data_IF_483988559971
#
_entry.id   IF_483988559971
#
_cell.length_a   1.000
_cell.length_b   1.000
_cell.length_c   1.000
_cell.angle_alpha   90.00
_cell.angle_beta   90.00
_cell.angle_gamma   90.00
#
_symmetry.space_group_name_H-M   'P 1'
#
loop_
_entity.id
_entity.type
_entity.pdbx_description
1 polymer ?
#
# COMPACT_ATOMS: atom_id res chain seq x y z
N UNK A 1 14.50 -54.76 20.33
CA UNK A 1 14.65 -54.00 20.77
C UNK A 1 16.33 -53.39 19.81
N UNK A 2 17.19 -53.88 19.46
CA UNK A 2 17.93 -53.41 18.60
C UNK A 2 17.70 -52.96 17.16
N UNK A 3 17.09 -53.58 16.82
CA UNK A 3 16.03 -52.94 15.48
C UNK A 3 15.59 -51.78 14.95
N UNK A 4 14.65 -52.00 16.40
CA UNK A 4 13.69 -50.44 16.20
C UNK A 4 14.41 -49.19 16.38
N UNK A 5 15.33 -49.04 17.45
CA UNK A 5 16.23 -48.21 18.03
C UNK A 5 17.03 -47.66 16.47
N UNK A 6 17.57 -48.22 15.78
CA UNK A 6 17.80 -48.27 14.14
C UNK A 6 17.48 -47.50 13.34
N UNK A 7 16.17 -48.17 13.59
CA UNK A 7 15.27 -47.40 12.25
C UNK A 7 14.70 -45.82 12.50
N UNK A 8 14.86 -45.59 14.26
CA UNK A 8 14.33 -44.55 15.12
C UNK A 8 15.48 -43.11 14.55
N UNK A 9 16.56 -43.83 14.49
CA UNK A 9 18.25 -43.36 14.49
C UNK A 9 18.17 -42.49 12.89
N UNK A 10 17.49 -43.25 11.92
CA UNK A 10 17.68 -43.31 10.61
C UNK A 10 16.62 -42.11 10.51
N UNK A 11 15.34 -42.31 10.94
CA UNK A 11 14.66 -41.34 10.67
C UNK A 11 14.51 -39.98 11.45
N UNK A 12 15.63 -39.59 12.34
CA UNK A 12 15.81 -38.84 12.81
C UNK A 12 17.05 -37.51 12.05
N UNK A 13 18.13 -38.86 11.44
CA UNK A 13 19.22 -38.38 10.52
C UNK A 13 18.02 -37.54 9.07
N UNK A 14 17.49 -38.60 8.74
CA UNK A 14 16.86 -38.19 6.92
C UNK A 14 15.82 -37.06 7.48
N UNK A 15 15.83 -36.58 9.01
CA UNK A 15 14.82 -35.20 9.17
C UNK A 15 15.75 -34.10 9.44
N UNK A 16 16.58 -34.08 9.88
CA UNK A 16 17.96 -33.48 9.49
C UNK A 16 18.71 -33.01 8.19
N UNK A 17 18.71 -34.12 7.49
CA UNK A 17 19.09 -33.94 6.22
C UNK A 17 18.00 -33.02 5.43
N UNK A 18 16.75 -32.77 5.51
CA UNK A 18 15.39 -32.36 4.71
C UNK A 18 15.57 -30.74 5.43
N UNK A 19 16.79 -30.05 6.64
CA UNK A 19 16.67 -29.12 6.28
C UNK A 19 17.98 -28.44 6.13
N UNK A 20 18.72 -29.07 5.42
CA UNK A 20 19.83 -28.75 4.55
C UNK A 20 19.65 -28.54 3.10
N UNK A 21 18.13 -28.51 2.49
CA UNK A 21 17.84 -28.52 1.11
C UNK A 21 17.84 -26.68 0.75
N UNK A 22 18.67 -25.91 -0.28
CA UNK A 22 18.07 -24.98 -0.93
C UNK A 22 17.46 -23.46 -0.17
N UNK A 23 18.57 -23.02 0.47
CA UNK A 23 18.68 -21.87 1.21
C UNK A 23 17.84 -20.48 0.45
N UNK A 24 16.74 -21.05 -0.59
CA UNK A 24 15.94 -19.48 -0.96
C UNK A 24 15.00 -19.40 0.37
N UNK A 25 15.11 -17.69 0.43
CA UNK A 25 14.84 -16.78 1.29
C UNK A 25 13.02 -17.39 1.09
N UNK A 26 12.13 -18.46 2.77
CA UNK A 26 11.11 -17.92 2.29
C UNK A 26 10.31 -16.62 2.77
N UNK A 27 9.28 -16.55 2.13
CA UNK A 27 8.24 -15.17 2.11
C UNK A 27 7.92 -14.40 1.08
N UNK A 28 6.89 -13.46 1.10
CA UNK A 28 6.49 -13.00 0.18
C UNK A 28 7.35 -12.39 -0.63
N UNK A 29 7.96 -12.43 -2.22
CA UNK A 29 8.58 -11.80 -2.98
C UNK A 29 8.00 -10.74 -3.34
N UNK A 30 8.66 -9.23 -2.79
CA UNK A 30 7.79 -7.83 -3.73
C UNK A 30 9.07 -7.18 -4.14
N UNK A 31 8.82 -6.24 -4.96
CA UNK A 31 9.72 -5.24 -5.08
C UNK A 31 9.65 -3.73 -4.36
N UNK A 32 10.61 -3.43 -3.50
CA UNK A 32 10.76 -2.00 -3.21
C UNK A 32 10.41 -0.90 -3.87
N UNK A 33 10.36 0.75 -3.68
CA UNK A 33 9.89 1.89 -4.68
C UNK A 33 11.00 1.91 -5.45
N UNK A 34 12.19 1.56 -4.95
CA UNK A 34 13.21 1.51 -6.20
C UNK A 34 13.62 0.32 -6.71
N UNK A 35 12.54 -0.65 -6.65
CA UNK A 35 12.18 -1.80 -7.68
C UNK A 35 13.39 -2.52 -7.04
N UNK A 36 13.66 -2.73 -5.74
CA UNK A 36 15.03 -3.93 -6.01
C UNK A 36 13.94 -5.27 -5.05
N UNK A 37 14.30 -6.70 -5.17
CA UNK A 37 14.01 -7.75 -4.81
C UNK A 37 13.73 -7.85 -2.94
N UNK A 38 12.71 -7.69 -2.76
CA UNK A 38 12.77 -8.16 -1.09
C UNK A 38 12.38 -9.23 -0.89
N UNK A 39 12.46 -9.53 0.11
CA UNK A 39 11.38 -10.91 0.83
C UNK A 39 10.91 -10.78 1.86
N UNK A 40 9.44 -10.96 2.14
CA UNK A 40 8.96 -10.13 3.37
C UNK A 40 8.57 -11.56 4.05
N UNK A 41 8.61 -11.09 5.46
CA UNK A 41 8.32 -12.74 6.51
C UNK A 41 6.84 -12.31 6.60
N UNK A 42 6.08 -13.74 6.39
CA UNK A 42 4.97 -13.97 6.38
C UNK A 42 4.18 -13.99 7.76
N UNK A 43 3.05 -14.03 8.50
CA UNK A 43 2.17 -14.70 9.37
C UNK A 43 1.47 -16.02 8.81
N UNK A 44 0.96 -16.87 9.19
CA UNK A 44 0.53 -18.30 8.59
C UNK A 44 -0.75 -17.67 7.89
N UNK A 45 -1.68 -16.64 7.31
CA UNK A 45 -2.07 -16.37 6.69
C UNK A 45 -1.79 -15.70 5.47
N UNK A 46 -0.44 -15.97 5.59
CA UNK A 46 0.60 -15.45 4.17
C UNK A 46 0.16 -13.59 4.41
N UNK A 47 -0.04 -12.68 5.42
CA UNK A 47 0.39 -11.32 5.57
C UNK A 47 1.38 -10.94 6.05
N UNK A 48 1.96 -10.09 5.37
CA UNK A 48 3.61 -9.23 5.94
C UNK A 48 3.32 -9.10 7.58
N UNK A 49 4.64 -9.70 8.14
CA UNK A 49 4.66 -9.44 9.72
C UNK A 49 5.47 -7.99 9.60
N UNK A 50 5.27 -7.17 11.14
CA UNK A 50 5.77 -5.97 11.56
C UNK A 50 5.92 -5.93 12.92
N UNK A 51 7.26 -4.94 12.94
CA UNK A 51 7.61 -4.76 14.69
C UNK A 51 6.77 -4.03 14.97
N UNK A 52 6.62 -3.71 16.57
CA UNK A 52 5.87 -3.00 17.71
C UNK A 52 5.86 -1.69 16.60
N UNK A 53 7.10 -0.91 16.10
CA UNK A 53 7.59 0.62 15.54
C UNK A 53 6.60 0.50 14.30
N UNK A 54 6.05 -0.34 13.78
CA UNK A 54 5.04 -0.89 12.49
C UNK A 54 6.15 -0.57 11.10
N UNK A 55 7.40 -1.10 11.72
CA UNK A 55 8.12 -1.71 10.54
C UNK A 55 8.06 -3.12 9.78
N UNK A 56 7.92 -3.06 8.66
CA UNK A 56 8.00 -4.18 8.11
C UNK A 56 9.20 -5.30 8.19
N UNK A 57 9.03 -6.34 8.44
CA UNK A 57 10.06 -7.53 8.82
C UNK A 57 10.43 -7.97 7.44
N UNK A 58 11.71 -7.85 7.13
CA UNK A 58 12.08 -8.42 6.08
C UNK A 58 13.42 -9.60 5.88
N UNK A 59 13.14 -10.70 5.22
CA UNK A 59 14.35 -11.68 5.31
C UNK A 59 15.64 -10.91 4.73
N UNK A 60 16.70 -10.92 5.59
CA UNK A 60 18.13 -10.52 4.49
C UNK A 60 18.16 -12.10 3.90
N UNK A 61 19.02 -11.31 2.61
CA UNK A 61 19.45 -12.13 1.72
C UNK A 61 20.99 -11.76 1.05
N UNK A 62 21.10 -12.66 0.64
CA UNK A 62 22.89 -12.68 -0.49
C UNK A 62 22.71 -11.71 -1.08
N UNK A 63 23.49 -11.79 -2.40
CA UNK A 63 23.38 -11.18 -3.35
C UNK A 63 22.86 -11.88 -4.93
N UNK A 64 22.94 -13.87 -4.45
CA UNK A 64 21.73 -14.76 -5.52
C UNK A 64 20.55 -14.44 -4.71
N UNK A 65 20.15 -13.83 -3.55
CA UNK A 65 18.88 -14.17 -3.28
C UNK A 65 18.52 -15.27 -2.02
N UNK A 66 19.37 -15.56 -2.05
CA UNK A 66 19.43 -16.87 -0.90
C UNK A 66 19.52 -15.88 0.88
N UNK A 67 18.36 -16.42 1.66
CA UNK A 67 18.30 -16.03 2.88
C UNK A 67 19.68 -16.37 3.83
N UNK A 68 20.01 -15.36 4.10
CA UNK A 68 20.88 -15.44 5.19
C UNK A 68 20.90 -16.01 6.83
N UNK A 69 21.61 -17.03 7.22
CA UNK A 69 21.39 -17.31 8.28
C UNK A 69 22.08 -17.19 8.85
N UNK A 70 21.93 -17.42 10.82
CA UNK A 70 22.42 -16.97 11.63
C UNK A 70 23.23 -18.37 12.35
N UNK A 71 23.89 -17.89 13.63
CA UNK A 71 24.60 -19.58 14.06
C UNK A 71 23.95 -20.93 13.99
N UNK A 72 22.68 -20.83 14.32
CA UNK A 72 21.67 -21.98 14.55
C UNK A 72 20.95 -22.37 13.21
N UNK A 73 20.97 -21.39 12.22
CA UNK A 73 20.44 -21.97 10.85
C UNK A 73 19.34 -21.62 10.42
N UNK A 74 18.90 -20.30 11.78
CA UNK A 74 17.62 -19.47 11.41
C UNK A 74 17.84 -18.30 10.53
N UNK A 75 16.80 -17.85 9.74
CA UNK A 75 16.95 -17.04 9.05
C UNK A 75 17.00 -15.71 9.42
N UNK A 76 18.05 -14.82 9.12
CA UNK A 76 18.61 -13.07 9.76
C UNK A 76 17.12 -12.89 8.75
N UNK A 77 16.36 -11.51 9.98
CA UNK A 77 15.71 -10.67 9.91
C UNK A 77 16.05 -9.55 10.05
N UNK A 78 15.57 -8.51 9.22
CA UNK A 78 15.63 -7.43 9.43
C UNK A 78 14.14 -6.26 9.43
N UNK A 79 14.06 -5.36 9.83
CA UNK A 79 13.04 -4.36 10.06
C UNK A 79 13.33 -3.67 9.34
N UNK A 80 12.33 -2.85 8.13
CA UNK A 80 12.73 -1.63 7.04
C UNK A 80 11.63 -0.86 7.62
N UNK A 81 12.42 0.29 7.19
CA UNK A 81 10.70 1.63 7.70
C UNK A 81 9.99 1.98 6.46
N UNK A 82 8.63 1.78 6.78
CA UNK A 82 7.98 1.67 5.28
C UNK A 82 7.70 3.46 5.13
N UNK A 83 8.59 3.71 4.91
CA UNK A 83 8.63 5.41 4.39
C UNK A 83 8.80 5.10 2.68
N UNK A 84 9.53 3.53 2.30
CA UNK A 84 9.16 3.16 1.37
C UNK A 84 7.95 2.20 0.97
N UNK A 85 7.20 2.34 0.13
CA UNK A 85 6.16 1.43 -0.02
C UNK A 85 6.61 0.22 -0.88
N UNK A 86 6.14 -0.77 -0.49
CA UNK A 86 6.79 -2.25 -1.54
C UNK A 86 5.30 -3.40 -2.13
N UNK A 87 5.88 -3.56 -3.61
CA UNK A 87 4.80 -3.81 -4.09
C UNK A 87 4.79 -5.46 -4.49
N UNK A 88 4.08 -6.06 -4.53
CA UNK A 88 3.88 -7.65 -5.10
C UNK A 88 3.00 -7.56 -5.94
N UNK A 89 3.58 -8.07 -7.31
CA UNK A 89 2.61 -7.98 -8.24
C UNK A 89 1.70 -6.11 -8.54
N UNK A 90 0.58 -6.16 -8.25
CA UNK A 90 -0.43 -5.46 -7.99
C UNK A 90 -0.15 -4.70 -6.99
N UNK A 91 -0.25 -5.60 -6.12
CA UNK A 91 -0.30 -5.29 -4.13
C UNK A 91 0.29 -4.56 -3.97
N UNK A 92 0.10 -3.09 -3.45
CA UNK A 92 1.08 -2.40 -2.75
C UNK A 92 0.75 -2.25 -1.22
N UNK A 93 2.05 -2.41 -0.12
CA UNK A 93 1.73 -2.64 1.00
C UNK A 93 2.56 -1.50 1.86
N UNK A 94 1.31 -0.66 2.25
CA UNK A 94 1.88 0.67 2.96
C UNK A 94 1.54 0.28 4.63
N UNK A 95 2.22 1.10 5.60
CA UNK A 95 2.59 1.35 6.93
C UNK A 95 1.01 0.99 7.76
N UNK A 96 -0.21 1.28 6.89
CA UNK A 96 -1.51 0.94 7.45
C UNK A 96 -2.81 0.22 7.00
N UNK A 97 -2.26 -0.10 5.96
CA UNK A 97 -2.90 -0.47 4.50
C UNK A 97 -1.76 -1.21 3.87
N UNK A 98 -3.36 -1.81 2.70
CA UNK A 98 -2.91 -2.60 1.59
C UNK A 98 -3.59 -2.18 0.41
N UNK A 99 -3.46 -2.01 -0.56
CA UNK A 99 -4.03 -1.24 -1.93
C UNK A 99 -3.55 -2.40 -2.89
N UNK A 100 -4.31 -2.41 -4.13
CA UNK A 100 -4.50 -2.76 -5.29
C UNK A 100 -3.85 -1.81 -6.21
N UNK A 101 -2.24 -1.82 -6.93
CA UNK A 101 -2.33 -0.66 -7.82
C UNK A 101 -2.86 -0.96 -9.27
N UNK A 102 -3.76 -0.49 -9.90
CA UNK A 102 -3.52 -0.97 -11.11
C UNK A 102 -2.71 -1.18 -12.21
N UNK A 103 -3.05 -1.40 -13.43
CA UNK A 103 -1.81 -1.93 -14.77
C UNK A 103 -1.50 -0.47 -15.21
N UNK A 104 -0.44 -0.05 -15.60
CA UNK A 104 -0.25 1.19 -16.40
C UNK A 104 -0.48 2.07 -15.75
N UNK A 105 -0.06 2.32 -14.13
CA UNK A 105 -0.18 3.45 -13.57
C UNK A 105 1.24 3.33 -12.98
N UNK A 106 1.74 4.19 -13.62
CA UNK A 106 3.61 4.69 -12.63
C UNK A 106 2.77 5.38 -11.02
N UNK A 107 4.05 4.93 -10.17
CA UNK A 107 4.09 4.84 -9.18
C UNK A 107 4.82 5.85 -8.18
N UNK A 108 4.82 7.22 -7.30
CA UNK A 108 5.59 7.35 -6.75
C UNK A 108 5.25 7.68 -5.20
N UNK A 109 6.05 7.91 -4.04
CA UNK A 109 5.85 7.86 -2.75
C UNK A 109 6.76 8.88 -1.93
N UNK A 110 6.55 9.70 -1.60
CA UNK A 110 6.76 10.73 -0.52
C UNK A 110 6.25 10.80 0.42
N UNK A 111 7.09 10.61 1.89
CA UNK A 111 6.61 10.43 3.05
C UNK A 111 5.55 9.85 2.87
N UNK A 112 3.99 10.15 3.34
CA UNK A 112 2.50 9.86 3.76
C UNK A 112 2.07 9.43 3.01
N UNK A 113 2.78 10.30 1.27
CA UNK A 113 1.77 10.93 0.29
C UNK A 113 2.13 9.61 -1.44
N UNK A 114 1.25 8.50 -1.81
CA UNK A 114 1.29 7.70 -2.71
C UNK A 114 0.21 8.33 -4.08
N UNK A 115 1.43 8.84 -5.05
CA UNK A 115 0.96 9.15 -6.02
C UNK A 115 0.84 7.84 -7.10
N UNK A 116 -0.12 7.49 -7.75
CA UNK A 116 -0.51 7.41 -8.62
C UNK A 116 -0.75 8.10 -10.03
N UNK A 117 -0.04 7.83 -11.38
CA UNK A 117 0.01 8.48 -12.44
C UNK A 117 -0.19 7.65 -13.80
N UNK A 118 -1.63 8.21 -14.62
CA UNK A 118 -1.59 7.26 -15.68
C UNK A 118 -2.19 8.44 -16.99
N UNK A 119 -1.02 9.25 -17.99
CA UNK A 119 -1.50 9.94 -18.73
C UNK A 119 -1.49 10.93 -18.05
N UNK A 120 -2.85 11.75 -18.02
CA UNK A 120 -3.22 12.88 -17.52
C UNK A 120 -4.13 12.63 -16.41
N UNK A 121 -4.30 11.51 -15.86
CA UNK A 121 -4.98 11.24 -14.48
C UNK A 121 -4.12 10.89 -13.46
N UNK A 122 -4.13 11.36 -12.22
CA UNK A 122 -3.67 11.75 -10.81
C UNK A 122 -4.39 11.03 -9.90
N UNK A 123 -3.88 10.03 -9.35
CA UNK A 123 -4.61 9.47 -7.95
C UNK A 123 -3.39 9.40 -6.65
N UNK A 124 -4.03 10.28 -5.86
CA UNK A 124 -3.20 10.04 -4.48
C UNK A 124 -3.76 9.42 -3.42
N UNK A 125 -3.00 8.95 -2.38
CA UNK A 125 -3.60 8.19 -0.95
C UNK A 125 -2.60 8.77 -0.14
N UNK A 126 -3.06 9.78 0.79
CA UNK A 126 -2.57 10.30 1.89
C UNK A 126 -3.10 9.68 2.63
N UNK A 127 -2.32 9.60 3.85
CA UNK A 127 -2.62 8.76 4.74
C UNK A 127 -1.76 10.26 6.45
N UNK A 128 -2.43 10.19 7.22
CA UNK A 128 -2.20 11.00 8.48
C UNK A 128 -2.74 11.18 9.67
N UNK A 129 -2.05 10.74 10.50
CA UNK A 129 -2.30 10.74 11.98
C UNK A 129 -2.63 12.03 12.93
N UNK A 130 -2.44 12.93 12.23
CA UNK A 130 -2.30 14.25 13.35
C UNK A 130 -3.59 15.11 12.62
N UNK A 131 -4.13 15.25 11.45
CA UNK A 131 -5.11 15.62 11.37
C UNK A 131 -6.29 15.01 10.86
N UNK A 132 -7.73 15.40 11.14
CA UNK A 132 -9.02 14.77 11.11
C UNK A 132 -9.66 14.83 9.94
N UNK A 133 -10.59 14.15 9.71
CA UNK A 133 -11.35 13.97 8.42
C UNK A 133 -11.97 15.38 7.77
N UNK A 134 -12.73 16.24 9.58
CA UNK A 134 -12.88 17.78 9.64
C UNK A 134 -12.27 18.59 8.60
N UNK A 135 -10.61 18.75 9.59
CA UNK A 135 -9.55 19.16 8.89
C UNK A 135 -9.21 19.36 7.46
N UNK A 136 -9.29 17.97 7.06
CA UNK A 136 -8.84 17.38 5.66
C UNK A 136 -9.90 18.41 4.88
N UNK A 137 -11.10 18.43 5.11
CA UNK A 137 -12.36 19.15 4.54
C UNK A 137 -11.84 20.77 4.59
N UNK A 138 -11.51 21.33 5.50
CA UNK A 138 -11.26 22.43 6.02
C UNK A 138 -10.29 22.35 4.66
N UNK A 139 -9.17 22.21 4.89
CA UNK A 139 -8.22 22.15 3.62
C UNK A 139 -8.93 22.05 1.87
N UNK A 140 -9.73 21.48 1.89
CA UNK A 140 -10.34 21.22 0.35
C UNK A 140 -11.32 22.78 -0.27
N UNK A 141 -11.92 23.23 1.11
CA UNK A 141 -12.90 24.09 1.01
C UNK A 141 -11.80 25.36 0.50
N UNK A 142 -10.81 25.06 1.11
CA UNK A 142 -9.29 26.37 0.45
C UNK A 142 -8.94 26.24 -0.65
N UNK A 143 -8.74 25.20 -0.87
CA UNK A 143 -8.93 24.62 -2.78
C UNK A 143 -10.21 25.35 -3.29
N UNK A 144 -11.39 24.62 -2.88
CA UNK A 144 -11.88 25.59 -3.78
C UNK A 144 -12.29 27.44 -3.24
N UNK A 145 -12.13 27.43 -2.91
CA UNK A 145 -11.94 29.09 -2.31
C UNK A 145 -10.72 29.56 -3.41
N UNK A 146 -9.50 28.76 -3.77
CA UNK A 146 -8.70 28.99 -4.40
C UNK A 146 -8.75 29.23 -5.68
N UNK A 147 -9.75 28.08 -6.92
CA UNK A 147 -10.18 27.90 -7.69
C UNK A 147 -11.09 28.87 -8.35
N UNK A 148 -11.81 29.46 -7.11
CA UNK A 148 -12.91 30.63 -7.49
C UNK A 148 -12.44 32.16 -7.64
N UNK A 149 -11.51 31.83 -6.86
CA UNK A 149 -10.61 33.67 -6.82
C UNK A 149 -9.91 33.45 -7.93
N UNK A 150 -9.48 32.16 -8.76
CA UNK A 150 -8.77 32.66 -10.28
C UNK A 150 -10.10 32.19 -11.34
N UNK A 151 -10.96 33.12 -10.55
CA UNK A 151 -12.00 33.41 -12.01
C UNK A 151 -12.97 32.06 -12.55
N UNK A 152 -12.54 30.58 -11.84
CA UNK A 152 -13.76 29.65 -12.26
C UNK A 152 -14.96 29.33 -11.00
N UNK A 153 -15.74 28.96 -11.90
CA UNK A 153 -17.26 28.79 -11.17
C UNK A 153 -17.69 26.95 -10.95
N UNK A 154 -16.51 26.98 -9.99
CA UNK A 154 -16.53 24.87 -10.21
C UNK A 154 -18.04 24.43 -9.33
N UNK A 155 -18.41 23.97 -10.03
CA UNK A 155 -19.82 23.01 -9.72
C UNK A 155 -19.39 21.72 -8.59
N UNK A 156 -20.17 21.58 -7.43
CA UNK A 156 -19.34 20.93 -6.40
C UNK A 156 -20.55 19.99 -5.83
N UNK A 157 -20.26 18.84 -5.35
CA UNK A 157 -21.33 17.87 -5.38
C UNK A 157 -20.71 17.45 -3.68
N UNK A 158 -21.07 17.66 -2.96
CA UNK A 158 -21.30 16.32 -1.75
C UNK A 158 -21.48 15.31 -1.70
N UNK A 159 -21.37 14.06 -1.18
CA UNK A 159 -22.12 12.68 -0.75
C UNK A 159 -21.58 11.95 0.40
N UNK A 160 -22.24 10.89 1.03
CA UNK A 160 -21.48 10.18 1.64
C UNK A 160 -21.74 8.81 1.20
N UNK A 161 -20.88 8.15 1.59
CA UNK A 161 -20.73 6.67 0.58
C UNK A 161 -20.39 5.69 1.40
N UNK A 162 -20.55 4.27 1.37
CA UNK A 162 -19.13 3.44 2.28
C UNK A 162 -18.76 2.64 1.28
N UNK A 163 -17.16 2.62 1.40
CA UNK A 163 -15.89 2.63 0.49
C UNK A 163 -14.89 1.85 1.32
N UNK A 164 -14.52 1.07 1.00
CA UNK A 164 -13.52 0.17 1.34
C UNK A 164 -14.09 -0.20 3.43
N UNK A 165 -15.21 -0.50 3.34
CA UNK A 165 -15.93 -0.74 4.75
C UNK A 165 -16.13 0.12 5.76
N UNK A 166 -15.53 1.79 4.97
CA UNK A 166 -15.63 2.73 6.08
C UNK A 166 -16.77 3.71 5.54
N UNK A 167 -17.21 4.31 5.96
CA UNK A 167 -18.24 5.76 6.23
C UNK A 167 -17.01 6.82 5.01
N UNK A 168 -17.00 7.26 4.48
CA UNK A 168 -16.39 8.20 3.53
C UNK A 168 -17.49 9.62 2.94
N UNK A 169 -16.76 11.03 3.10
CA UNK A 169 -17.00 11.71 2.71
C UNK A 169 -16.37 11.74 1.23
N UNK A 170 -17.11 11.82 0.75
CA UNK A 170 -16.94 12.01 -1.36
C UNK A 170 -17.19 13.37 -1.88
N UNK A 171 -16.49 14.26 -2.13
CA UNK A 171 -16.58 15.75 -3.06
C UNK A 171 -16.20 15.42 -4.43
N UNK A 172 -17.37 15.48 -5.10
CA UNK A 172 -16.52 16.04 -6.54
C UNK A 172 -16.56 17.38 -7.05
N UNK A 173 -15.39 17.88 -7.62
CA UNK A 173 -15.46 19.20 -8.28
C UNK A 173 -15.17 18.85 -9.63
N UNK A 174 -16.22 20.15 -10.48
CA UNK A 174 -16.05 19.99 -11.91
C UNK A 174 -15.94 21.35 -11.86
N UNK A 175 -14.67 21.48 -13.09
CA UNK A 175 -14.22 22.48 -13.76
C UNK A 175 -14.64 22.81 -14.89
N UNK A 176 -15.41 23.81 -15.40
CA UNK A 176 -15.13 23.94 -17.04
C UNK A 176 -15.63 25.32 -17.58
N UNK A 177 -14.45 25.69 -18.49
CA UNK A 177 -14.45 26.93 -19.17
C UNK A 177 -13.98 26.54 -20.45
N UNK A 178 -14.20 27.58 -21.53
CA UNK A 178 -13.42 27.61 -22.66
C UNK A 178 -12.13 27.02 -23.02
N UNK A 179 -11.41 26.99 -22.00
CA UNK A 179 -9.93 27.13 -22.08
C UNK A 179 -9.15 25.91 -20.80
N UNK A 180 -10.29 25.55 -19.98
CA UNK A 180 -9.51 24.84 -19.50
C UNK A 180 -10.57 23.61 -18.92
N UNK A 181 -10.56 22.27 -18.60
CA UNK A 181 -11.56 21.34 -17.73
C UNK A 181 -10.98 20.25 -16.33
N UNK A 182 -11.27 19.88 -15.95
CA UNK A 182 -10.90 19.10 -14.61
C UNK A 182 -11.98 18.81 -13.77
N UNK A 183 -12.07 17.48 -13.57
CA UNK A 183 -12.65 16.65 -12.51
C UNK A 183 -11.42 16.58 -11.47
N UNK A 184 -12.01 16.95 -9.97
CA UNK A 184 -11.69 16.67 -8.78
C UNK A 184 -12.25 15.36 -7.82
N UNK A 185 -11.87 14.43 -7.52
CA UNK A 185 -12.97 14.06 -6.75
C UNK A 185 -12.21 13.17 -5.15
N UNK A 186 -12.79 13.77 -3.94
CA UNK A 186 -11.61 13.65 -3.13
C UNK A 186 -12.95 12.78 -2.01
N UNK A 187 -11.85 11.71 -1.43
CA UNK A 187 -12.80 10.87 -0.88
C UNK A 187 -12.27 10.82 0.66
N UNK A 188 -12.45 11.46 1.84
CA UNK A 188 -12.23 10.85 2.67
C UNK A 188 -12.53 10.48 4.20
N UNK A 189 -12.09 9.23 4.99
CA UNK A 189 -12.60 8.51 5.94
C UNK A 189 -11.30 8.14 6.89
N UNK A 190 -11.73 7.73 8.17
CA UNK A 190 -10.91 7.40 9.17
C UNK A 190 -11.16 6.22 9.55
N UNK A 191 -10.07 5.49 9.80
CA UNK A 191 -9.88 4.23 10.51
C UNK A 191 -8.62 4.21 11.32
N UNK A 192 -9.20 3.49 12.53
CA UNK A 192 -8.41 3.12 13.81
C UNK A 192 -7.40 5.00 14.01
N UNK A 193 -8.10 6.02 14.42
CA UNK A 193 -7.30 7.27 14.32
C UNK A 193 -6.21 7.42 13.18
N UNK A 194 -6.12 7.05 11.63
CA UNK A 194 -5.61 7.48 10.35
C UNK A 194 -6.79 8.11 9.93
N UNK A 195 -6.65 9.29 9.23
CA UNK A 195 -7.04 9.81 8.49
C UNK A 195 -6.68 9.21 7.00
N UNK A 196 -7.69 9.28 6.27
CA UNK A 196 -7.17 9.15 4.49
C UNK A 196 -7.72 9.87 4.00
N UNK A 197 -6.99 10.14 2.56
CA UNK A 197 -7.20 11.15 1.60
C UNK A 197 -7.17 10.52 0.61
N UNK A 198 -7.92 9.73 0.03
CA UNK A 198 -7.56 9.34 -1.62
C UNK A 198 -8.31 10.50 -2.68
N UNK A 199 -7.64 11.06 -3.50
CA UNK A 199 -8.07 12.14 -4.29
C UNK A 199 -7.82 11.67 -5.88
N UNK A 200 -9.05 11.59 -6.68
CA UNK A 200 -8.72 11.50 -7.99
C UNK A 200 -7.85 12.81 -9.12
N UNK A 201 -7.56 13.26 -9.79
CA UNK A 201 -7.31 14.24 -10.76
C UNK A 201 -7.79 14.01 -12.40
N UNK A 202 -8.56 14.28 -13.05
CA UNK A 202 -8.73 14.41 -14.76
C UNK A 202 -8.60 15.63 -15.32
N UNK A 203 -7.88 15.95 -16.28
CA UNK A 203 -8.08 17.05 -17.31
C UNK A 203 -9.43 16.85 -18.31
N UNK A 204 -10.32 16.08 -17.82
CA UNK A 204 -11.74 16.38 -18.38
C UNK A 204 -12.99 15.89 -17.19
N UNK A 205 -13.84 16.87 -17.34
CA UNK A 205 -14.97 16.73 -16.68
C UNK A 205 -15.97 15.05 -16.65
N UNK A 206 -15.30 14.45 -18.12
CA UNK A 206 -16.21 13.14 -18.12
C UNK A 206 -15.11 12.66 -17.93
N UNK A 207 -14.29 12.31 -17.07
CA UNK A 207 -13.43 10.94 -17.45
C UNK A 207 -14.19 10.45 -16.30
N UNK A 208 -13.82 8.77 -16.42
CA UNK A 208 -14.43 7.93 -15.49
C UNK A 208 -13.61 7.86 -14.43
N UNK A 209 -14.34 7.74 -13.21
CA UNK A 209 -13.89 7.41 -11.88
C UNK A 209 -13.84 6.12 -11.41
N UNK A 210 -13.99 5.09 -12.44
CA UNK A 210 -14.55 3.78 -12.00
C UNK A 210 -13.45 3.23 -11.52
N UNK A 211 -11.47 2.94 -12.02
CA UNK A 211 -10.64 3.06 -11.64
C UNK A 211 -10.04 3.37 -10.33
N UNK A 212 -10.44 4.59 -10.17
CA UNK A 212 -9.82 5.55 -8.68
C UNK A 212 -11.28 4.50 -7.99
N UNK A 213 -12.28 4.35 -8.00
CA UNK A 213 -13.32 3.70 -7.12
C UNK A 213 -12.73 2.41 -6.93
N UNK A 214 -12.31 1.89 -7.76
CA UNK A 214 -11.52 0.13 -7.70
C UNK A 214 -10.44 0.16 -6.42
N UNK A 215 -9.42 1.50 -6.80
CA UNK A 215 -8.47 1.55 -5.90
C UNK A 215 -9.36 1.91 -4.60
N UNK A 216 -9.83 3.01 -4.49
CA UNK A 216 -10.03 2.90 -2.88
C UNK A 216 -10.81 2.04 -2.22
N UNK A 217 -11.39 0.93 -2.94
CA UNK A 217 -12.22 -0.26 -2.27
C UNK A 217 -11.58 -1.06 -2.53
N UNK A 218 -9.80 -1.63 -3.29
CA UNK A 218 -9.76 -2.58 -2.84
C UNK A 218 -8.03 -1.87 -1.32
N UNK A 219 -8.65 -0.87 -0.60
CA UNK A 219 -7.54 -0.92 0.61
C UNK A 219 -8.51 -1.58 1.72
N UNK A 220 -7.36 -2.26 1.98
CA UNK A 220 -7.45 -3.01 2.89
C UNK A 220 -6.51 -3.23 4.38
N UNK A 221 -7.70 -2.64 5.67
CA UNK A 221 -6.58 -1.75 6.84
C UNK A 221 -6.39 -3.13 7.54
N UNK A 222 -4.76 -2.44 8.06
CA UNK A 222 -4.16 -3.69 8.95
C UNK A 222 -4.41 -3.68 10.39
#
# INVERSE_FOLDING_TARGET
MKKTITALLICMLAAVCLFTGCSKAKGLKVKDSSGNDRVLVTDENGGPIYDEAGNIVIVETDEKGNAKKDEKGEQVTNAVSLKNLLVSGDKAYCKYFTFTKPSGYEMTVVGSSITLVKGKETIDIIYDTEKSVEEKRSDLSEVIASIKAQGYEPEVEDETKTLCGQEAKVTEIKISSNDYEALIVSVLFEKDGVTYACNYHASKVGASTGEFESIVNSISFR
#
